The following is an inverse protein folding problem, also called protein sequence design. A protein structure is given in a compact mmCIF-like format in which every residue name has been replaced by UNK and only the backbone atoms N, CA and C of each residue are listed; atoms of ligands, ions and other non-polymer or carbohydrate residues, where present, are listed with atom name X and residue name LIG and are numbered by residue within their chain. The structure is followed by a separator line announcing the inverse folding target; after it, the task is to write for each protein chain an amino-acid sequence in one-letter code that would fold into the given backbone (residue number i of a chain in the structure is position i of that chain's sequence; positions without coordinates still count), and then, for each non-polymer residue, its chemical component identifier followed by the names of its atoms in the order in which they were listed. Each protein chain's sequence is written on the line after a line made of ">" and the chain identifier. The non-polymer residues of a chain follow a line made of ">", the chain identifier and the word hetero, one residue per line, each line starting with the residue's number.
data_IF_197091058374
#
_entry.id   IF_197091058374
#
_cell.length_a   1.000
_cell.length_b   1.000
_cell.length_c   1.000
_cell.angle_alpha   90.00
_cell.angle_beta   90.00
_cell.angle_gamma   90.00
#
_symmetry.space_group_name_H-M   'P 1'
#
loop_
_entity.id
_entity.type
_entity.pdbx_description
1 polymer ?
#
# COMPACT_ATOMS: atom_id res chain seq x y z
N UNK A 1 -39.97 11.63 2.94
CA UNK A 1 -40.06 12.30 1.73
C UNK A 1 -38.44 12.71 2.01
N UNK A 2 -37.93 11.88 1.34
CA UNK A 2 -37.08 12.01 0.07
C UNK A 2 -35.94 13.11 0.04
N UNK A 3 -34.88 12.68 -0.30
CA UNK A 3 -33.56 12.14 -0.39
C UNK A 3 -32.44 11.98 0.28
N UNK A 4 -32.43 10.32 0.26
CA UNK A 4 -30.91 10.16 0.51
C UNK A 4 -30.43 10.22 -0.59
N UNK A 5 -29.54 11.29 -0.90
CA UNK A 5 -28.22 11.17 -2.12
C UNK A 5 -26.89 10.58 -1.34
N UNK A 6 -26.98 9.56 -1.52
CA UNK A 6 -25.94 8.74 -1.31
C UNK A 6 -24.44 9.02 -2.94
N UNK A 7 -24.09 10.33 -3.13
CA UNK A 7 -23.39 10.05 -4.07
C UNK A 7 -22.49 10.62 -3.24
N UNK A 8 -21.72 9.74 -3.30
CA UNK A 8 -19.86 10.39 -3.10
C UNK A 8 -19.68 10.69 -4.67
N UNK A 9 -18.52 11.41 -4.86
CA UNK A 9 -18.08 12.06 -6.26
C UNK A 9 -17.03 11.49 -6.74
N UNK A 10 -17.04 11.25 -8.01
CA UNK A 10 -16.00 10.70 -8.41
C UNK A 10 -14.54 11.36 -8.37
N UNK A 11 -14.24 12.05 -7.86
CA UNK A 11 -13.51 13.16 -7.24
C UNK A 11 -13.27 12.50 -5.86
N UNK A 12 -14.45 12.06 -5.27
CA UNK A 12 -13.74 11.35 -3.35
C UNK A 12 -13.69 9.87 -3.17
N UNK A 13 -14.04 9.13 -4.93
CA UNK A 13 -14.06 7.87 -4.89
C UNK A 13 -12.64 7.63 -5.33
N UNK A 14 -11.58 8.95 -6.28
CA UNK A 14 -10.28 8.74 -6.98
C UNK A 14 -9.72 8.99 -5.20
N UNK A 15 -10.10 9.74 -4.79
CA UNK A 15 -9.50 10.54 -3.47
C UNK A 15 -9.43 9.14 -2.60
N UNK A 16 -10.33 8.24 -2.09
CA UNK A 16 -10.11 6.91 -1.25
C UNK A 16 -9.21 6.30 -1.91
N UNK A 17 -9.31 6.13 -3.31
CA UNK A 17 -8.58 5.24 -3.52
C UNK A 17 -6.99 5.63 -3.58
N UNK A 18 -6.65 7.18 -3.88
CA UNK A 18 -5.32 7.16 -3.55
C UNK A 18 -4.78 6.87 -1.80
N UNK A 19 -5.50 7.58 -1.05
CA UNK A 19 -5.34 7.59 0.35
C UNK A 19 -5.08 5.78 0.69
N UNK A 20 -5.96 4.81 0.39
CA UNK A 20 -5.43 3.44 0.39
C UNK A 20 -4.39 2.78 -0.43
N UNK A 21 -4.41 3.40 -1.49
CA UNK A 21 -2.87 2.87 -2.01
C UNK A 21 -1.80 3.59 -1.61
N UNK A 22 -2.29 4.82 -1.28
CA UNK A 22 -0.72 5.47 0.31
C UNK A 22 -0.67 4.57 1.02
N UNK A 23 -1.39 4.09 1.72
CA UNK A 23 -1.23 3.47 2.89
C UNK A 23 -0.82 2.00 2.59
N UNK A 24 -1.00 1.53 1.49
CA UNK A 24 -0.07 0.03 1.32
C UNK A 24 0.90 0.62 0.75
N UNK A 25 1.63 1.72 0.16
CA UNK A 25 2.75 1.82 -0.29
C UNK A 25 3.60 2.16 0.99
N UNK A 26 3.39 2.90 2.19
CA UNK A 26 3.99 2.84 3.37
C UNK A 26 4.16 1.70 4.11
N UNK A 27 3.30 0.81 4.02
CA UNK A 27 3.53 -0.36 4.65
C UNK A 27 4.21 -1.70 3.87
N UNK A 28 4.52 -1.80 2.58
CA UNK A 28 5.15 -2.36 1.51
C UNK A 28 6.84 -1.66 1.79
N UNK A 29 7.15 -0.08 1.89
CA UNK A 29 8.30 0.71 2.30
C UNK A 29 8.63 0.50 3.41
N UNK A 30 7.96 -0.06 4.79
CA UNK A 30 8.25 0.42 6.29
C UNK A 30 8.41 -1.88 6.11
N UNK A 31 7.63 -2.24 5.64
CA UNK A 31 8.35 -4.19 5.62
C UNK A 31 9.74 -4.33 4.61
N UNK A 32 9.73 -3.67 3.63
CA UNK A 32 11.16 -3.81 2.83
C UNK A 32 12.51 -3.31 3.92
N UNK A 33 12.46 -2.30 4.47
CA UNK A 33 13.37 -1.58 5.51
C UNK A 33 13.94 -2.48 7.24
N UNK A 34 12.41 -3.15 7.25
CA UNK A 34 12.39 -4.22 8.30
C UNK A 34 13.06 -5.53 7.82
N UNK A 35 13.20 -5.73 6.78
CA UNK A 35 13.51 -6.82 6.31
C UNK A 35 14.75 -6.90 6.45
N UNK A 36 15.26 -5.56 5.49
CA UNK A 36 16.69 -5.19 5.20
C UNK A 36 17.74 -5.32 6.60
N UNK A 37 16.84 -4.41 7.84
CA UNK A 37 18.04 -4.81 8.97
C UNK A 37 17.73 -6.04 9.35
N UNK A 38 16.86 -6.87 9.36
CA UNK A 38 17.00 -8.24 10.17
C UNK A 38 18.11 -9.17 9.28
N UNK A 39 17.48 -8.72 7.54
CA UNK A 39 18.78 -9.46 6.71
C UNK A 39 20.39 -9.50 7.43
N UNK A 40 20.70 -7.42 7.80
CA UNK A 40 22.03 -7.35 8.07
C UNK A 40 22.41 -7.73 9.45
N UNK A 41 21.11 -8.20 10.32
CA UNK A 41 21.70 -8.10 11.55
C UNK A 41 21.97 -9.68 11.34
N UNK A 42 21.54 -10.63 10.93
CA UNK A 42 21.73 -11.87 11.04
C UNK A 42 22.87 -12.06 10.14
N UNK A 43 23.33 -11.91 9.02
CA UNK A 43 24.92 -11.76 8.60
C UNK A 43 25.69 -11.42 9.85
N UNK A 44 25.90 -10.55 11.03
CA UNK A 44 26.70 -10.45 11.86
C UNK A 44 27.35 -9.54 11.31
N UNK A 45 27.09 -8.45 10.47
CA UNK A 45 27.66 -7.33 9.61
C UNK A 45 26.81 -5.64 10.88
N UNK A 46 28.13 -5.51 11.30
CA UNK A 46 27.52 -4.60 12.50
C UNK A 46 27.81 -2.82 11.40
N UNK A 47 28.08 -3.33 10.28
CA UNK A 47 28.00 -1.85 9.59
C UNK A 47 27.14 -1.94 9.07
N UNK A 48 26.87 -3.10 8.41
CA UNK A 48 25.40 -3.22 7.28
C UNK A 48 24.17 -2.62 8.73
N UNK A 49 23.86 -3.40 9.33
CA UNK A 49 22.77 -3.23 10.35
C UNK A 49 23.01 -1.95 10.96
N UNK A 50 23.92 -0.99 11.31
CA UNK A 50 23.90 0.12 11.46
C UNK A 50 23.24 0.94 10.48
N UNK A 51 23.87 1.03 9.04
CA UNK A 51 23.16 1.39 8.15
C UNK A 51 21.65 1.04 7.75
N UNK A 52 21.08 -0.27 7.87
CA UNK A 52 19.85 -0.04 7.42
C UNK A 52 19.09 -0.01 8.52
N UNK A 53 19.42 0.12 9.69
CA UNK A 53 18.32 1.24 10.68
C UNK A 53 18.75 2.04 10.82
N UNK A 54 19.72 2.90 10.15
CA UNK A 54 19.52 4.64 10.08
C UNK A 54 19.01 4.95 8.68
N UNK A 55 18.23 3.90 7.94
CA UNK A 55 17.85 3.96 7.25
C UNK A 55 16.49 3.94 6.99
N UNK A 56 16.52 2.70 8.05
CA UNK A 56 14.44 2.83 8.57
C UNK A 56 14.49 4.05 9.47
N UNK A 57 15.37 4.37 10.45
CA UNK A 57 14.51 5.48 11.07
C UNK A 57 14.40 6.29 10.57
N UNK A 58 15.25 7.00 9.48
CA UNK A 58 15.07 8.16 8.48
C UNK A 58 14.01 8.00 7.69
N UNK A 59 13.54 7.18 7.36
CA UNK A 59 12.78 6.82 6.49
C UNK A 59 11.12 7.07 7.17
N UNK A 60 11.35 6.13 8.32
CA UNK A 60 10.15 6.65 9.47
C UNK A 60 9.74 7.53 9.97
N UNK A 61 10.92 8.40 10.33
CA UNK A 61 10.22 9.99 10.42
C UNK A 61 10.23 10.89 9.52
N UNK A 62 10.60 10.56 7.69
CA UNK A 62 10.05 11.39 7.45
C UNK A 62 8.60 11.00 6.29
N UNK A 63 8.25 9.71 6.56
CA UNK A 63 7.33 9.18 6.20
C UNK A 63 5.99 9.10 6.70
N UNK A 64 6.62 8.14 7.80
CA UNK A 64 5.37 7.69 8.95
C UNK A 64 5.15 9.10 9.88
N UNK A 65 5.55 9.50 10.41
CA UNK A 65 5.82 10.38 11.40
C UNK A 65 5.35 11.72 10.87
N UNK A 66 5.67 11.82 9.74
CA UNK A 66 5.05 13.19 8.89
C UNK A 66 3.91 13.28 7.98
N UNK A 67 3.48 11.85 7.96
CA UNK A 67 2.04 11.56 7.63
C UNK A 67 1.06 11.53 8.80
N UNK A 68 1.38 10.95 10.15
CA UNK A 68 0.56 10.48 11.04
C UNK A 68 0.35 12.52 12.01
N UNK A 69 1.18 13.24 12.05
CA UNK A 69 1.44 14.94 12.20
C UNK A 69 -0.09 15.27 11.14
N UNK A 70 -0.04 15.21 9.93
CA UNK A 70 -0.56 15.19 9.00
C UNK A 70 -2.48 15.06 8.73
N UNK A 71 -2.70 14.07 9.30
CA UNK A 71 -3.52 13.47 9.80
C UNK A 71 -4.28 13.97 10.89
N UNK A 72 -3.65 14.23 11.87
CA UNK A 72 -4.03 14.81 13.12
C UNK A 72 -4.44 16.10 13.04
N UNK A 73 -3.87 16.68 12.11
CA UNK A 73 -4.24 18.42 11.81
C UNK A 73 -5.75 18.80 10.81
N UNK A 74 -5.53 17.41 9.47
CA UNK A 74 -6.60 17.20 8.39
C UNK A 74 -7.59 16.51 9.24
N UNK A 75 -7.36 15.59 8.94
CA UNK A 75 -8.41 13.80 9.13
C UNK A 75 -9.04 14.27 10.50
N UNK A 76 -8.24 13.87 11.68
CA UNK A 76 -8.80 13.87 13.19
C UNK A 76 -10.01 14.81 13.57
N UNK A 77 -10.07 16.02 13.28
CA UNK A 77 -10.89 17.50 13.27
C UNK A 77 -11.72 17.27 12.88
N UNK A 78 -12.30 16.58 11.62
CA UNK A 78 -13.43 16.20 10.76
C UNK A 78 -14.02 14.96 11.26
N UNK A 79 -13.20 13.79 11.68
CA UNK A 79 -13.92 12.62 12.24
C UNK A 79 -14.60 13.23 13.57
N UNK A 80 -13.30 13.34 14.45
CA UNK A 80 -14.00 14.29 15.89
C UNK A 80 -15.32 14.84 16.02
N UNK A 81 -15.87 15.59 14.88
CA UNK A 81 -16.71 16.22 15.34
C UNK A 81 -18.12 15.66 14.48
N UNK A 82 -17.89 14.37 14.20
CA UNK A 82 -18.50 12.71 14.14
C UNK A 82 -19.03 12.35 15.74
N UNK A 83 -20.67 12.30 16.23
CA UNK A 83 -20.69 11.13 17.14
C UNK A 83 -19.89 10.00 17.57
N UNK A 84 -19.81 9.49 15.98
CA UNK A 84 -19.61 8.09 15.50
C UNK A 84 -17.80 7.70 15.77
N UNK A 85 -17.39 9.34 15.22
CA UNK A 85 -16.02 9.32 14.62
C UNK A 85 -15.38 9.40 16.19
N UNK A 86 -15.36 9.97 17.34
CA UNK A 86 -14.97 10.67 18.56
C UNK A 86 -14.10 9.51 19.71
N UNK A 87 -14.62 8.37 19.65
CA UNK A 87 -13.56 7.58 20.11
C UNK A 87 -13.25 6.90 19.45
N UNK A 88 -12.78 6.92 18.10
CA UNK A 88 -12.33 5.84 17.08
C UNK A 88 -11.12 7.19 16.94
N UNK A 89 -11.09 8.31 16.99
CA UNK A 89 -10.02 9.24 16.66
C UNK A 89 -9.60 9.48 18.24
N UNK A 90 -10.06 9.26 19.25
CA UNK A 90 -9.12 8.81 20.40
C UNK A 90 -8.29 7.25 20.67
N UNK A 91 -8.54 6.52 20.05
CA UNK A 91 -8.17 5.41 19.61
C UNK A 91 -6.54 5.23 18.78
N UNK A 92 -7.07 6.35 18.09
CA UNK A 92 -5.93 6.35 16.91
C UNK A 92 -5.45 7.23 17.37
N UNK A 93 -5.00 8.26 18.05
CA UNK A 93 -4.02 9.18 18.93
C UNK A 93 -3.08 8.29 19.58
N UNK A 94 -3.83 7.43 20.07
CA UNK A 94 -2.94 6.34 21.19
C UNK A 94 -2.46 5.54 20.60
N UNK A 95 -2.49 4.82 19.07
CA UNK A 95 -1.88 4.20 18.16
C UNK A 95 -0.70 5.24 17.93
N UNK A 96 -0.87 6.20 17.66
CA UNK A 96 0.03 7.51 16.84
C UNK A 96 1.16 7.41 17.99
N UNK A 97 1.09 7.60 19.38
CA UNK A 97 1.83 7.75 20.54
C UNK A 97 2.79 6.57 20.63
N UNK A 98 2.09 5.40 20.62
CA UNK A 98 2.62 4.04 20.20
C UNK A 98 3.64 3.91 19.03
N UNK A 99 3.61 4.61 17.91
CA UNK A 99 4.03 4.18 17.02
C UNK A 99 4.93 5.44 16.62
N UNK A 100 4.85 6.26 17.51
CA UNK A 100 6.33 7.17 17.56
C UNK A 100 7.14 7.27 18.31
N UNK A 101 6.98 6.11 19.76
CA UNK A 101 7.49 5.79 20.87
C UNK A 101 8.22 4.53 20.03
N UNK A 102 8.03 3.39 19.56
CA UNK A 102 8.20 2.69 18.54
C UNK A 102 9.48 3.18 17.26
N UNK A 103 9.14 4.12 16.95
CA UNK A 103 10.31 4.76 16.02
C UNK A 103 11.44 5.62 16.70
N UNK A 104 11.21 6.22 18.50
CA UNK A 104 12.46 6.53 18.89
C UNK A 104 13.11 4.80 19.85
N UNK A 105 12.19 3.70 20.53
CA UNK A 105 12.76 2.44 20.37
C UNK A 105 14.35 2.33 19.22
N UNK A 106 13.47 2.05 18.14
CA UNK A 106 14.28 1.85 16.94
C UNK A 106 15.51 2.49 16.72
N UNK A 107 15.40 4.07 17.05
CA UNK A 107 16.50 4.91 16.93
C UNK A 107 17.22 5.24 18.15
N UNK A 108 16.97 4.36 19.48
CA UNK A 108 18.22 4.32 20.47
C UNK A 108 17.68 2.91 20.69
N UNK A 109 17.76 1.96 20.33
CA UNK A 109 18.26 0.33 20.75
C UNK A 109 19.44 0.04 20.90
N UNK A 110 19.89 -0.56 21.98
CA UNK A 110 21.68 -0.73 22.71
C UNK A 110 21.75 -1.94 21.23
N UNK A 111 21.36 -2.58 20.56
CA UNK A 111 21.66 -3.34 20.08
C UNK A 111 21.00 -4.04 18.67
N UNK A 112 21.33 -5.06 17.57
CA UNK A 112 20.98 -4.69 16.38
C UNK A 112 19.06 -5.77 16.54
N UNK A 113 19.42 -6.65 17.49
CA UNK A 113 18.74 -7.51 18.21
C UNK A 113 17.09 -6.88 18.78
N UNK A 114 17.56 -5.98 19.55
CA UNK A 114 16.63 -4.65 20.15
C UNK A 114 15.87 -3.90 18.58
N UNK A 115 16.85 -3.37 18.03
CA UNK A 115 16.15 -2.75 16.52
C UNK A 115 15.43 -3.42 15.90
N UNK A 116 15.49 -4.86 15.48
CA UNK A 116 14.65 -5.64 14.46
C UNK A 116 13.75 -5.70 15.28
N UNK A 117 13.14 -5.73 16.78
CA UNK A 117 12.60 -6.39 17.84
C UNK A 117 11.63 -4.85 17.83
N UNK A 118 12.03 -3.82 17.97
CA UNK A 118 11.16 -2.32 17.53
C UNK A 118 10.77 -1.86 16.41
N UNK A 119 11.69 -2.54 15.34
CA UNK A 119 11.18 -2.42 13.85
C UNK A 119 10.02 -3.28 13.50
N UNK A 120 9.84 -4.25 14.17
CA UNK A 120 9.24 -5.58 13.59
C UNK A 120 7.49 -5.14 14.56
N UNK A 121 8.02 -4.27 15.49
CA UNK A 121 6.48 -4.02 16.37
C UNK A 121 5.88 -2.87 15.46
N UNK A 122 6.86 -1.72 15.24
CA UNK A 122 6.48 -0.64 14.69
C UNK A 122 6.02 -1.42 13.44
N UNK A 123 6.07 -2.08 12.43
CA UNK A 123 5.28 -2.76 11.55
C UNK A 123 3.78 -3.09 11.81
N UNK A 124 3.92 -3.87 13.05
CA UNK A 124 2.74 -4.61 12.80
C UNK A 124 1.60 -3.16 13.87
N UNK A 125 2.48 -2.46 14.47
CA UNK A 125 1.42 -1.12 15.17
C UNK A 125 1.00 -0.47 13.80
N UNK A 126 1.95 -0.01 12.85
CA UNK A 126 1.32 0.63 11.59
C UNK A 126 0.29 -0.23 10.68
N UNK A 127 0.25 -1.74 10.63
CA UNK A 127 -0.53 -1.90 9.87
C UNK A 127 -1.72 -2.51 10.64
N UNK A 128 -2.12 -2.35 11.79
CA UNK A 128 -2.98 -2.48 13.08
C UNK A 128 -4.10 -0.72 12.50
N UNK A 129 -2.98 0.03 12.73
CA UNK A 129 -3.64 1.98 12.33
C UNK A 129 -4.13 2.02 11.49
N UNK A 130 -3.44 1.57 10.17
CA UNK A 130 -3.34 1.85 8.88
C UNK A 130 -5.15 0.94 8.40
N UNK A 131 -5.33 0.04 8.90
CA UNK A 131 -6.56 -0.86 8.91
C UNK A 131 -7.92 -0.10 9.47
N UNK A 132 -6.83 0.38 11.08
CA UNK A 132 -9.01 1.12 11.44
C UNK A 132 -9.31 2.16 10.48
N UNK A 133 -8.19 2.71 9.63
CA UNK A 133 -8.45 4.13 9.01
C UNK A 133 -9.25 3.79 8.09
N UNK A 134 -8.83 2.68 6.83
CA UNK A 134 -8.99 1.95 6.12
C UNK A 134 -10.84 1.38 6.14
N UNK A 135 -11.06 0.72 7.00
CA UNK A 135 -11.92 0.13 7.44
C UNK A 135 -13.28 0.77 8.37
N UNK A 136 -13.02 1.82 8.73
CA UNK A 136 -13.90 2.75 9.77
C UNK A 136 -13.25 4.15 9.62
N UNK A 137 -12.37 4.65 9.75
CA UNK A 137 -12.13 6.33 9.22
C UNK A 137 -12.88 6.72 8.10
N UNK A 138 -11.97 6.09 6.90
CA UNK A 138 -12.89 6.41 5.89
C UNK A 138 -13.78 6.58 5.25
N UNK A 139 -14.22 5.08 5.73
CA UNK A 139 -15.92 5.10 5.50
C UNK A 139 -16.79 6.20 5.91
N UNK A 140 -16.62 5.97 7.68
CA UNK A 140 -17.36 6.96 8.44
C UNK A 140 -17.22 8.70 7.53
N UNK A 141 -15.98 8.93 7.01
CA UNK A 141 -16.01 10.36 6.39
C UNK A 141 -16.59 10.07 5.21
N UNK A 142 -15.98 8.77 4.04
CA UNK A 142 -17.13 9.02 2.88
C UNK A 142 -18.69 8.83 2.99
N UNK A 143 -19.17 8.50 3.92
CA UNK A 143 -20.67 8.79 3.83
C UNK A 143 -21.40 10.19 4.81
N UNK A 144 -20.34 11.07 5.41
CA UNK A 144 -20.65 11.96 5.38
C UNK A 144 -20.96 13.25 4.69
N UNK A 145 -22.09 13.81 4.27
CA UNK A 145 -22.73 14.43 3.34
C UNK A 145 -22.27 15.89 2.79
N UNK A 146 -21.37 16.17 4.24
CA UNK A 146 -20.61 17.31 4.45
C UNK A 146 -18.90 17.33 4.44
N UNK A 147 -18.59 16.70 4.08
CA UNK A 147 -17.09 16.39 3.87
C UNK A 147 -17.08 15.71 2.50
N UNK A 148 -16.09 16.19 1.79
CA UNK A 148 -15.31 16.23 0.56
C UNK A 148 -13.83 15.36 1.29
N UNK A 149 -13.95 14.46 0.68
CA UNK A 149 -12.57 13.45 0.45
C UNK A 149 -11.11 14.11 -0.45
N UNK A 150 -12.01 14.64 -1.61
CA UNK A 150 -10.82 14.50 -2.62
C UNK A 150 -10.08 16.48 -1.90
N UNK A 151 -11.21 16.96 -1.02
CA UNK A 151 -10.41 18.20 -0.87
C UNK A 151 -9.53 17.90 0.79
N UNK A 152 -10.18 16.95 1.32
CA UNK A 152 -9.38 16.85 2.69
C UNK A 152 -7.86 15.68 1.90
N UNK A 153 -8.02 14.88 1.02
CA UNK A 153 -7.21 14.29 0.47
C UNK A 153 -5.34 15.32 0.06
N UNK A 154 -6.09 16.40 -0.71
CA UNK A 154 -5.14 17.42 -1.01
C UNK A 154 -4.76 18.36 -0.25
N UNK A 155 -5.45 18.31 1.07
CA UNK A 155 -4.92 18.86 2.74
C UNK A 155 -3.85 18.08 3.24
N UNK A 156 -3.99 16.53 3.09
CA UNK A 156 -3.41 15.75 3.38
C UNK A 156 -1.52 15.88 3.33
N UNK A 157 -1.49 15.63 1.62
CA UNK A 157 -0.64 15.69 0.37
C UNK A 157 0.02 17.12 1.04
N UNK A 158 -0.51 18.15 1.15
CA UNK A 158 0.08 19.19 1.59
C UNK A 158 1.17 19.09 2.67
N UNK A 159 0.17 18.97 3.82
CA UNK A 159 0.51 19.02 5.13
C UNK A 159 1.94 17.74 5.92
N UNK A 160 1.59 16.62 4.84
CA UNK A 160 2.96 15.48 4.74
C UNK A 160 3.53 15.88 4.33
N UNK A 161 3.96 16.91 3.17
CA UNK A 161 5.07 17.17 2.13
C UNK A 161 5.33 16.13 0.82
N UNK A 162 4.06 15.73 0.56
CA UNK A 162 4.01 14.63 -0.24
C UNK A 162 3.39 15.80 -1.29
N UNK A 163 3.52 16.77 -1.34
CA UNK A 163 3.03 17.60 -2.39
C UNK A 163 4.27 16.97 -3.59
N UNK A 164 4.08 17.03 -4.81
CA UNK A 164 5.48 16.49 -5.59
C UNK A 164 6.42 17.84 -5.76
N UNK A 165 7.42 17.50 -5.12
CA UNK A 165 8.45 18.06 -5.86
C UNK A 165 8.30 17.27 -7.77
N UNK A 166 7.87 18.20 -8.58
CA UNK A 166 7.85 17.48 -9.82
C UNK A 166 9.72 17.87 -10.17
N UNK A 167 10.03 16.54 -10.03
CA UNK A 167 11.57 16.53 -10.91
C UNK A 167 11.16 15.66 -12.70
N UNK A 168 11.64 16.85 -13.15
CA UNK A 168 11.92 15.96 -14.90
C UNK A 168 12.73 14.62 -14.94
N UNK A 169 12.25 13.91 -15.24
CA UNK A 169 11.94 12.92 -16.17
C UNK A 169 13.28 12.71 -17.18
N UNK A 170 14.88 12.16 -16.45
CA UNK A 170 15.92 12.36 -17.15
C UNK A 170 16.03 11.12 -17.70
N UNK A 171 16.00 10.75 -18.53
CA UNK A 171 16.42 9.63 -19.70
C UNK A 171 17.38 8.57 -18.82
N UNK A 172 17.59 7.12 -18.44
CA UNK A 172 18.60 6.16 -18.27
C UNK A 172 18.45 5.32 -18.79
N UNK A 173 19.29 4.91 -19.77
CA UNK A 173 19.41 3.86 -20.51
C UNK A 173 18.83 2.07 -20.41
N UNK A 174 18.45 1.30 -21.24
CA UNK A 174 18.40 0.28 -20.73
C UNK A 174 19.35 -0.45 -21.71
N UNK A 175 19.72 -1.23 -20.91
CA UNK A 175 21.10 -2.36 -20.71
C UNK A 175 19.92 -3.79 -20.36
N UNK A 176 19.95 -4.83 -21.27
CA UNK A 176 19.32 -5.98 -20.70
C UNK A 176 19.91 -6.67 -19.40
N UNK A 177 19.25 -7.01 -19.01
CA UNK A 177 19.01 -7.77 -17.79
C UNK A 177 18.31 -9.14 -17.90
N UNK A 178 19.10 -10.23 -18.58
CA UNK A 178 18.87 -11.48 -18.65
C UNK A 178 18.75 -12.07 -17.55
N UNK A 179 17.88 -12.63 -17.13
CA UNK A 179 17.17 -13.46 -15.72
C UNK A 179 17.63 -14.87 -15.74
N UNK A 180 18.71 -15.35 -14.74
CA UNK A 180 19.15 -16.26 -14.44
C UNK A 180 18.72 -17.18 -13.41
N UNK A 181 17.34 -17.47 -13.97
CA UNK A 181 16.86 -18.38 -13.00
C UNK A 181 16.41 -19.52 -13.95
N UNK A 182 17.49 -20.71 -14.00
CA UNK A 182 17.22 -22.18 -14.54
C UNK A 182 15.94 -22.66 -14.49
N UNK A 183 14.72 -22.77 -14.74
CA UNK A 183 13.91 -24.01 -14.61
C UNK A 183 13.19 -23.56 -16.10
N UNK A 184 12.93 -24.45 -16.48
CA UNK A 184 12.94 -25.21 -17.98
C UNK A 184 11.21 -24.38 -18.60
N UNK A 185 10.94 -23.68 -19.49
CA UNK A 185 9.94 -23.29 -20.52
C UNK A 185 8.37 -24.43 -20.39
N UNK A 186 7.94 -24.77 -19.31
CA UNK A 186 6.41 -25.41 -19.67
C UNK A 186 5.78 -24.01 -20.59
N UNK A 187 5.27 -25.29 -21.40
CA UNK A 187 4.37 -24.14 -22.86
C UNK A 187 3.13 -23.36 -22.53
N UNK A 188 3.37 -22.39 -21.76
CA UNK A 188 1.86 -21.09 -21.48
C UNK A 188 2.44 -19.85 -20.99
N UNK A 189 1.62 -19.53 -20.19
CA UNK A 189 2.09 -18.26 -20.11
C UNK A 189 2.40 -18.17 -18.71
N UNK A 190 3.09 -17.62 -17.51
CA UNK A 190 3.65 -17.56 -16.43
C UNK A 190 2.48 -17.25 -15.34
N UNK A 191 2.39 -18.12 -14.44
CA UNK A 191 1.40 -18.47 -12.99
C UNK A 191 1.23 -17.86 -12.13
N UNK A 192 0.60 -16.68 -12.02
CA UNK A 192 0.46 -16.21 -10.66
C UNK A 192 -0.50 -16.46 -9.92
N UNK A 193 -0.83 -16.96 -8.57
CA UNK A 193 -1.49 -17.60 -7.72
C UNK A 193 -1.87 -16.47 -6.83
N UNK A 194 -2.72 -15.26 -6.78
CA UNK A 194 -3.12 -14.53 -5.80
C UNK A 194 -3.56 -14.98 -4.47
N UNK A 195 -4.01 -16.05 -4.82
CA UNK A 195 -4.29 -16.78 -3.16
C UNK A 195 -2.99 -16.96 -1.88
N UNK A 196 -2.37 -17.24 -2.49
CA UNK A 196 -0.91 -17.19 -1.67
C UNK A 196 -0.11 -16.21 -1.49
N UNK A 197 -0.52 -14.56 -1.89
CA UNK A 197 -0.32 -13.51 -1.74
C UNK A 197 -1.11 -13.00 -1.14
N UNK A 198 -0.63 -12.58 0.30
CA UNK A 198 -1.13 -12.04 1.48
C UNK A 198 -1.73 -10.79 1.44
N UNK A 199 -3.24 -10.55 1.86
CA UNK A 199 -4.10 -9.70 0.88
C UNK A 199 -3.69 -8.20 1.11
N UNK A 200 -2.79 -7.83 1.40
CA UNK A 200 -2.48 -6.39 1.73
C UNK A 200 -1.56 -6.34 0.43
N UNK A 201 -0.68 -7.14 0.36
CA UNK A 201 -0.16 -6.59 -1.34
C UNK A 201 -0.55 -7.70 -2.46
N UNK A 202 -1.63 -7.72 -2.34
CA UNK A 202 -2.33 -8.67 -3.55
C UNK A 202 -2.31 -7.87 -4.86
N UNK A 203 -2.99 -7.32 -4.24
CA UNK A 203 -3.49 -6.37 -5.55
C UNK A 203 -2.19 -5.51 -6.77
N UNK A 204 -1.04 -4.99 -5.78
CA UNK A 204 0.25 -4.59 -6.30
C UNK A 204 1.20 -5.54 -7.05
N UNK A 205 1.13 -6.94 -6.29
CA UNK A 205 1.72 -7.95 -6.41
C UNK A 205 1.15 -8.06 -8.18
N UNK A 206 -0.58 -8.22 -7.98
CA UNK A 206 -0.96 -8.70 -9.86
C UNK A 206 -1.00 -7.41 -10.54
N UNK A 207 -0.72 -6.29 -10.34
CA UNK A 207 -0.53 -5.14 -11.22
C UNK A 207 0.75 -4.93 -11.26
N UNK A 208 1.88 -5.01 -10.54
CA UNK A 208 3.31 -5.25 -11.14
C UNK A 208 3.90 -6.47 -11.67
N UNK A 209 2.56 -7.66 -11.82
CA UNK A 209 3.58 -8.65 -13.02
C UNK A 209 2.68 -8.25 -14.14
N UNK A 210 1.44 -7.76 -14.23
CA UNK A 210 0.68 -7.03 -15.45
C UNK A 210 1.45 -6.05 -15.92
N UNK A 211 1.91 -4.87 -15.59
CA UNK A 211 2.55 -3.95 -16.19
C UNK A 211 3.71 -4.54 -16.74
N UNK A 212 4.84 -5.73 -15.69
CA UNK A 212 5.94 -6.53 -16.66
C UNK A 212 5.86 -7.32 -17.89
N UNK A 213 4.29 -7.75 -18.11
CA UNK A 213 3.97 -8.61 -19.31
C UNK A 213 4.45 -7.35 -20.40
N UNK A 214 5.19 -8.03 -21.68
CA UNK A 214 5.12 -7.65 -22.62
C UNK A 214 4.01 -7.71 -23.52
N UNK A 215 4.11 -6.93 -24.83
CA UNK A 215 3.24 -6.86 -25.77
C UNK A 215 3.33 -8.19 -26.58
N UNK A 216 2.11 -8.94 -26.43
CA UNK A 216 1.79 -10.25 -27.45
C UNK A 216 2.12 -11.64 -25.89
N UNK A 217 2.63 -10.70 -24.77
CA UNK A 217 2.68 -12.24 -23.52
C UNK A 217 1.82 -12.06 -22.84
N UNK A 218 1.54 -13.09 -22.07
CA UNK A 218 0.19 -13.25 -21.29
C UNK A 218 0.67 -13.50 -19.50
N UNK A 219 -0.31 -13.65 -18.88
CA UNK A 219 0.26 -14.30 -17.25
C UNK A 219 -1.48 -15.04 -17.35
N UNK A 220 -0.96 -16.10 -16.25
CA UNK A 220 -2.30 -16.37 -15.86
C UNK A 220 -2.66 -16.12 -14.47
N UNK A 221 -3.27 -15.68 -13.94
CA UNK A 221 -3.71 -15.13 -12.86
C UNK A 221 -5.04 -16.38 -12.23
N UNK A 222 -4.65 -16.57 -10.81
CA UNK A 222 -5.44 -17.36 -10.22
C UNK A 222 -6.12 -16.78 -8.78
N UNK A 223 -7.42 -16.49 -8.53
CA UNK A 223 -8.20 -16.00 -7.58
C UNK A 223 -9.18 -16.86 -7.10
N UNK A 224 -9.33 -16.80 -6.02
CA UNK A 224 -9.95 -17.02 -4.71
C UNK A 224 -11.60 -16.75 -5.11
N UNK A 225 -12.25 -15.74 -5.75
CA UNK A 225 -13.14 -15.70 -6.75
C UNK A 225 -13.23 -14.69 -7.92
N UNK A 226 -13.81 -14.51 -8.59
CA UNK A 226 -13.98 -13.87 -9.81
C UNK A 226 -13.59 -12.19 -9.38
N UNK A 227 -12.71 -11.93 -10.32
CA UNK A 227 -11.78 -10.71 -10.34
C UNK A 227 -12.06 -9.51 -10.46
N UNK A 228 -13.78 -9.47 -10.80
CA UNK A 228 -14.41 -8.78 -11.41
C UNK A 228 -14.00 -7.07 -11.67
N UNK A 229 -13.78 -6.15 -10.06
CA UNK A 229 -13.28 -5.34 -9.62
C UNK A 229 -11.97 -4.89 -10.32
N UNK A 230 -11.42 -6.04 -10.36
CA UNK A 230 -9.77 -5.69 -10.76
C UNK A 230 -9.55 -5.79 -12.13
N UNK A 231 -10.77 -6.61 -12.99
CA UNK A 231 -10.59 -6.78 -14.03
C UNK A 231 -11.09 -5.10 -14.58
N UNK A 232 -12.18 -4.51 -14.47
CA UNK A 232 -12.85 -3.37 -14.27
C UNK A 232 -11.57 -2.24 -14.18
N UNK A 233 -10.74 -2.10 -13.04
CA UNK A 233 -9.70 -1.57 -12.96
C UNK A 233 -8.89 -1.28 -13.69
N UNK A 234 -8.47 -2.56 -14.57
CA UNK A 234 -7.38 -2.78 -15.77
C UNK A 234 -7.60 -2.15 -16.83
N UNK A 235 -8.63 -2.16 -17.14
CA UNK A 235 -9.61 -2.06 -18.21
C UNK A 235 -9.75 0.03 -18.11
N UNK A 236 -9.95 0.85 -16.57
CA UNK A 236 -9.82 1.94 -16.52
C UNK A 236 -8.54 2.78 -16.97
N UNK A 237 -7.32 1.72 -16.34
CA UNK A 237 -6.04 1.64 -16.60
C UNK A 237 -5.34 1.71 -17.89
N UNK A 238 -5.95 1.00 -18.43
CA UNK A 238 -4.94 0.67 -19.78
C UNK A 238 -6.32 0.18 -20.64
N UNK A 239 -7.07 0.78 -21.20
CA UNK A 239 -7.95 0.80 -22.21
C UNK A 239 -7.70 0.09 -23.61
N UNK A 240 -8.52 -1.34 -23.35
CA UNK A 240 -8.10 -1.86 -24.60
C UNK A 240 -6.92 -2.93 -25.03
N UNK A 241 -5.75 -2.53 -23.56
CA UNK A 241 -4.25 -3.05 -23.72
C UNK A 241 -4.35 -4.56 -23.14
N UNK A 242 -5.23 -4.80 -22.66
CA UNK A 242 -5.39 -6.57 -22.14
C UNK A 242 -6.73 -7.42 -22.64
N UNK A 243 -6.11 -8.89 -23.30
CA UNK A 243 -7.14 -9.25 -23.67
C UNK A 243 -7.61 -10.33 -22.69
N UNK A 244 -8.76 -10.67 -21.88
CA UNK A 244 -8.83 -11.56 -20.64
C UNK A 244 -9.74 -12.69 -21.59
N UNK A 245 -9.51 -13.71 -20.84
CA UNK A 245 -10.82 -15.29 -20.94
C UNK A 245 -10.03 -16.00 -20.03
N UNK A 246 -11.22 -16.64 -19.77
CA UNK A 246 -11.70 -17.04 -18.79
C UNK A 246 -11.05 -18.44 -18.83
N UNK A 247 -9.54 -19.27 -18.20
CA UNK A 247 -9.52 -20.91 -18.80
C UNK A 247 -10.29 -21.82 -17.81
N UNK A 248 -10.58 -21.12 -15.98
CA UNK A 248 -11.37 -21.91 -14.89
C UNK A 248 -12.23 -20.90 -14.42
N UNK A 249 -13.86 -21.32 -14.61
CA UNK A 249 -14.79 -20.69 -13.07
C UNK A 249 -14.92 -21.67 -12.53
N UNK A 250 -15.25 -20.69 -11.13
CA UNK A 250 -15.14 -21.48 -9.56
C UNK A 250 -16.16 -22.75 -9.84
N UNK A 251 -16.44 -23.19 -8.55
CA UNK A 251 -16.00 -22.53 -7.00
C UNK A 251 -14.46 -22.86 -6.17
N UNK A 252 -13.45 -24.06 -6.64
CA UNK A 252 -12.45 -24.08 -6.46
C UNK A 252 -11.17 -22.92 -6.74
N UNK A 253 -11.36 -22.47 -7.76
CA UNK A 253 -10.38 -21.18 -8.09
C UNK A 253 -11.17 -20.87 -9.50
N UNK A 254 -10.60 -19.50 -9.56
CA UNK A 254 -10.92 -18.36 -10.58
C UNK A 254 -9.73 -18.41 -11.77
N UNK A 255 -9.32 -18.94 -12.90
CA UNK A 255 -8.32 -18.94 -13.39
C UNK A 255 -8.40 -18.49 -15.03
N UNK A 256 -8.12 -17.22 -14.40
CA UNK A 256 -8.34 -16.34 -16.21
C UNK A 256 -6.65 -16.05 -16.96
N UNK A 257 -6.59 -16.21 -18.06
CA UNK A 257 -5.44 -15.66 -19.45
C UNK A 257 -5.75 -14.31 -19.61
N UNK A 258 -4.80 -12.95 -19.17
CA UNK A 258 -4.71 -11.79 -19.36
C UNK A 258 -3.67 -12.10 -20.52
N UNK A 259 -3.71 -11.47 -21.66
CA UNK A 259 -2.82 -11.03 -22.84
C UNK A 259 -2.38 -9.87 -22.74
N UNK A 260 -1.07 -9.27 -22.85
CA UNK A 260 -1.20 -7.70 -23.59
C UNK A 260 -1.39 -7.61 -25.24
N UNK A 261 -2.09 -6.85 -25.43
CA UNK A 261 -2.44 -6.86 -27.23
C UNK A 261 -0.62 -5.99 -27.75
#
# INVERSE_FOLDING_TARGET
>A
MSNVNITTTESDSTALTAIEQQHAEMTGSLTAHVSALLSAVASGDQSAAQAARTAAVSWSQQNVLAYLDAEEKVLYPVAAAKSEGRLLVEALHADHETIAGLVNELAQAPDGVRAVAAATALRVAMVGHLAKQDQQLLPLLAAAPDVSLSDLHSQLDTAAGLAAETTPAADAHADGHDCTCGETDEKGYPELDARVVPHAIRHATVFGALDAVRPGKGLILVAPHDPLPLLAQLERRSPGAFEVSYVERGPEAWRLAIVRN
#
